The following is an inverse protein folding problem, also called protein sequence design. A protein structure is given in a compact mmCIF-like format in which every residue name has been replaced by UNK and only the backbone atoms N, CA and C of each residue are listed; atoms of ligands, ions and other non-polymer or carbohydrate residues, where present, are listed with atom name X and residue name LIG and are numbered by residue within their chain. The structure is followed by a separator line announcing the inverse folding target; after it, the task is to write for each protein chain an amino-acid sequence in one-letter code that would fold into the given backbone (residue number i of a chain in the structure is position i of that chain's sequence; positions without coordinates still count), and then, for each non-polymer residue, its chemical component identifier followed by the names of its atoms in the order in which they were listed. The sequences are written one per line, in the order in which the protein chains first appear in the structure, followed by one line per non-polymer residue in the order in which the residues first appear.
data_IF_603129265587
#
_entry.id   IF_603129265587
#
_cell.length_a   1.000
_cell.length_b   1.000
_cell.length_c   1.000
_cell.angle_alpha   90.00
_cell.angle_beta   90.00
_cell.angle_gamma   90.00
#
_symmetry.space_group_name_H-M   'P 1'
#
loop_
_entity.id
_entity.type
_entity.pdbx_description
1 polymer ?
#
# COMPACT_ATOMS: atom_id res chain seq x y z
N UNK A 1 -0.19 3.26 21.00
CA UNK A 1 -1.19 1.88 21.18
C UNK A 1 -1.28 1.63 20.57
N UNK A 2 -0.89 0.00 19.52
CA UNK A 2 -1.47 -0.67 18.41
C UNK A 2 -3.17 -0.64 18.62
N UNK A 3 -3.55 -0.07 16.72
CA UNK A 3 -5.20 -0.33 16.32
C UNK A 3 -5.39 -1.46 16.22
N UNK A 4 -6.32 -2.09 16.81
CA UNK A 4 -6.96 -3.55 17.03
C UNK A 4 -7.15 -3.32 15.28
N UNK A 5 -7.52 -3.20 14.41
CA UNK A 5 -8.11 -2.90 12.91
C UNK A 5 -7.32 -1.68 12.04
N UNK A 6 -6.22 -1.81 11.56
CA UNK A 6 -5.89 -0.94 10.35
C UNK A 6 -6.75 -0.95 9.03
N UNK A 7 -7.95 -0.42 8.93
CA UNK A 7 -8.19 -0.57 7.13
C UNK A 7 -7.34 0.14 6.33
N UNK A 8 -6.85 -0.30 5.28
CA UNK A 8 -5.99 -0.30 4.36
C UNK A 8 -7.24 -0.34 2.96
N UNK A 9 -7.07 1.31 2.67
CA UNK A 9 -7.75 1.41 1.27
C UNK A 9 -6.37 1.76 0.01
N UNK A 10 -6.84 1.21 -1.13
CA UNK A 10 -5.64 1.81 -2.27
C UNK A 10 -5.37 3.14 -2.22
N UNK A 11 -6.25 4.09 -1.78
CA UNK A 11 -5.46 5.46 -1.54
C UNK A 11 -4.23 6.12 -0.75
N UNK A 12 -4.75 4.97 0.27
CA UNK A 12 -3.71 5.16 1.07
C UNK A 12 -2.11 4.64 1.00
N UNK A 13 -2.20 3.06 -0.06
CA UNK A 13 -1.14 2.82 -0.15
C UNK A 13 -0.54 3.66 -1.09
N UNK A 14 -0.92 4.53 -2.38
CA UNK A 14 -0.48 5.12 -3.24
C UNK A 14 0.02 6.24 -2.49
N UNK A 15 -0.52 6.86 -1.36
CA UNK A 15 -0.60 8.61 -0.45
C UNK A 15 0.79 7.76 0.08
N UNK A 16 1.31 6.28 0.50
CA UNK A 16 2.02 6.46 1.17
C UNK A 16 3.34 6.04 0.12
N UNK A 17 3.12 5.40 -0.52
CA UNK A 17 4.05 4.99 -2.10
C UNK A 17 5.03 6.51 -2.64
N UNK A 18 3.89 7.38 -2.50
CA UNK A 18 4.38 8.75 -2.92
C UNK A 18 4.95 9.47 -2.17
N UNK A 19 4.56 9.38 -0.86
CA UNK A 19 5.50 9.70 0.27
C UNK A 19 6.91 9.54 0.16
N UNK A 20 7.26 7.97 -0.03
CA UNK A 20 8.41 7.47 -0.05
C UNK A 20 9.50 7.41 -1.10
N UNK A 21 8.53 7.66 -2.41
CA UNK A 21 9.09 7.95 -3.16
C UNK A 21 8.93 6.50 -4.42
N UNK A 22 8.16 5.84 -4.02
CA UNK A 22 8.00 4.30 -4.61
C UNK A 22 7.18 4.80 -5.33
N UNK A 23 7.23 4.79 -6.75
CA UNK A 23 6.29 5.09 -7.92
C UNK A 23 6.13 3.38 -8.61
N UNK A 24 6.24 2.62 -8.07
CA UNK A 24 5.78 1.26 -8.44
C UNK A 24 4.72 0.89 -9.02
N UNK A 25 4.27 0.87 -10.02
CA UNK A 25 2.88 0.42 -10.70
C UNK A 25 2.12 -0.76 -9.98
N UNK A 26 2.96 -1.61 -9.22
CA UNK A 26 1.64 -2.79 -8.59
C UNK A 26 1.19 -2.28 -7.08
N UNK A 27 1.33 -0.91 -6.87
CA UNK A 27 1.05 -0.07 -5.45
C UNK A 27 -0.41 0.50 -6.28
N UNK A 28 -0.83 0.88 -7.43
CA UNK A 28 -1.91 1.39 -7.72
C UNK A 28 -2.63 1.20 -8.82
N UNK A 29 -1.62 0.12 -9.73
CA UNK A 29 -2.26 -0.31 -11.06
C UNK A 29 -2.40 -1.83 -10.95
N UNK A 30 -3.96 -2.14 -11.10
CA UNK A 30 -4.65 -3.22 -11.20
C UNK A 30 -4.83 -4.17 -12.42
N UNK A 31 -3.91 -3.54 -13.40
CA UNK A 31 -3.64 -4.21 -14.75
C UNK A 31 -2.42 -4.89 -14.47
N UNK A 32 -1.30 -3.86 -13.44
CA UNK A 32 -0.09 -4.77 -13.52
C UNK A 32 -0.18 -5.69 -12.49
N UNK A 33 -1.45 -5.59 -11.19
CA UNK A 33 -1.24 -7.23 -10.56
C UNK A 33 -1.13 -8.33 -11.48
N UNK A 34 -1.70 -8.64 -12.77
CA UNK A 34 -1.68 -9.56 -13.45
C UNK A 34 -0.47 -9.99 -14.30
N UNK A 35 0.41 -9.59 -14.02
CA UNK A 35 1.69 -9.88 -14.19
C UNK A 35 3.07 -10.14 -13.12
N UNK A 36 2.36 -9.62 -11.81
CA UNK A 36 2.39 -9.80 -10.74
C UNK A 36 2.49 -11.08 -9.93
N UNK A 37 1.46 -11.54 -9.94
CA UNK A 37 0.72 -12.79 -9.70
C UNK A 37 0.02 -12.55 -8.19
N UNK A 38 0.11 -11.33 -8.09
CA UNK A 38 -0.36 -10.95 -6.95
C UNK A 38 -2.33 -10.45 -6.80
N UNK A 39 -3.06 -11.13 -6.00
CA UNK A 39 -4.55 -10.33 -5.83
C UNK A 39 -4.78 -9.17 -5.32
N UNK A 40 -5.18 -8.42 -6.03
CA UNK A 40 -5.49 -6.95 -5.46
C UNK A 40 -4.01 -5.84 -5.57
N UNK A 41 -4.56 -4.71 -5.24
CA UNK A 41 -3.22 -3.40 -4.65
C UNK A 41 -2.48 -3.57 -3.27
N UNK A 42 -1.41 -4.21 -3.65
CA UNK A 42 -0.02 -4.47 -2.47
C UNK A 42 -0.06 -3.85 -1.82
N UNK A 43 0.17 -3.35 -0.10
CA UNK A 43 0.80 -2.22 0.28
C UNK A 43 2.23 -2.36 0.40
N UNK A 44 2.72 -1.71 0.34
CA UNK A 44 4.65 -1.80 0.38
C UNK A 44 5.02 -2.39 1.62
N UNK A 45 6.31 -3.32 1.80
CA UNK A 45 7.23 -3.70 3.02
C UNK A 45 6.77 -2.90 3.94
N UNK A 46 6.94 -1.45 4.27
CA UNK A 46 7.17 -0.29 5.10
C UNK A 46 5.89 0.36 5.33
N UNK A 47 4.46 -0.25 4.55
CA UNK A 47 3.25 0.42 4.99
C UNK A 47 2.77 0.34 6.51
N UNK A 48 3.42 -0.81 6.98
CA UNK A 48 2.90 -1.01 8.62
C UNK A 48 3.25 -0.30 9.20
N UNK A 49 4.32 0.71 9.32
CA UNK A 49 4.84 1.74 10.04
C UNK A 49 4.18 3.18 9.75
N UNK A 50 3.19 3.54 8.83
CA UNK A 50 2.49 4.36 8.30
C UNK A 50 0.98 4.26 10.09
N UNK A 51 0.84 2.90 10.07
CA UNK A 51 0.14 2.96 11.57
C UNK A 51 0.33 3.73 12.54
N UNK A 52 1.37 4.34 13.18
CA UNK A 52 2.01 5.22 14.05
C UNK A 52 1.69 6.42 13.67
N UNK A 53 0.97 6.69 12.68
CA UNK A 53 0.27 8.33 12.40
C UNK A 53 -0.94 8.14 12.99
N UNK A 54 -1.60 6.93 13.41
CA UNK A 54 -2.71 6.85 13.77
C UNK A 54 -2.95 6.52 15.32
#
# INVERSE_FOLDING_TARGET
MAIDKFLIEASHIMMFARSVGDDNPVYYDEGYQSVSGCKGIIAPPTFAQSSAQF
#
